data_IF_042845901430
#
_entry.id   IF_042845901430
#
_cell.length_a   1.000
_cell.length_b   1.000
_cell.length_c   1.000
_cell.angle_alpha   90.00
_cell.angle_beta   90.00
_cell.angle_gamma   90.00
#
_symmetry.space_group_name_H-M   'P 1'
#
loop_
_entity.id
_entity.type
_entity.pdbx_description
1 polymer ?
#
# COMPACT_ATOMS: atom_id res chain seq x y z
N UNK A 1 38.03 11.56 51.59
CA UNK A 1 38.02 10.28 50.94
C UNK A 1 36.55 9.95 50.76
N UNK A 2 36.24 9.08 49.88
CA UNK A 2 35.09 8.52 49.35
C UNK A 2 34.58 9.25 48.68
N UNK A 3 34.50 9.01 46.70
CA UNK A 3 33.63 9.18 46.12
C UNK A 3 32.42 8.40 45.85
N UNK A 4 31.05 8.83 45.80
CA UNK A 4 29.60 8.07 45.25
C UNK A 4 29.11 8.41 44.19
N UNK A 5 29.02 7.42 43.22
CA UNK A 5 28.46 7.23 42.35
C UNK A 5 27.69 8.13 41.55
N UNK A 6 27.88 8.59 39.93
CA UNK A 6 26.79 8.90 39.02
C UNK A 6 25.19 7.74 39.41
N UNK A 7 24.01 8.76 39.23
CA UNK A 7 23.44 7.86 37.75
C UNK A 7 21.96 8.09 38.40
N UNK A 8 21.75 9.58 37.80
CA UNK A 8 20.27 10.10 37.66
C UNK A 8 19.93 10.64 36.57
N UNK A 9 18.41 10.56 35.89
CA UNK A 9 17.81 11.15 34.84
C UNK A 9 18.53 11.00 33.07
N UNK A 10 18.08 10.06 32.99
CA UNK A 10 17.54 9.41 31.48
C UNK A 10 16.97 8.57 31.79
N UNK A 11 15.15 8.62 32.31
CA UNK A 11 13.94 7.95 31.97
C UNK A 11 12.84 9.21 31.35
N UNK A 12 12.98 9.80 30.06
CA UNK A 12 11.70 10.75 29.57
C UNK A 12 11.90 10.64 28.15
N UNK A 13 11.74 9.88 27.76
CA UNK A 13 11.11 9.49 26.05
C UNK A 13 10.59 8.59 25.96
N UNK A 14 9.47 8.40 26.85
CA UNK A 14 8.96 6.81 26.77
C UNK A 14 7.03 7.10 26.85
N UNK A 15 6.86 8.50 26.99
CA UNK A 15 5.65 8.95 27.10
C UNK A 15 4.48 9.35 26.15
N UNK A 16 4.76 9.40 24.47
CA UNK A 16 4.45 10.32 23.49
C UNK A 16 3.40 8.76 23.32
N UNK A 17 3.10 7.88 23.65
CA UNK A 17 2.51 6.43 22.77
C UNK A 17 1.06 6.24 22.98
N UNK A 18 0.39 7.35 24.32
CA UNK A 18 -1.07 7.29 24.43
C UNK A 18 -2.44 8.05 23.95
N UNK A 19 -1.68 9.05 23.78
CA UNK A 19 -3.00 10.11 22.60
C UNK A 19 -3.57 9.72 21.49
N UNK A 20 -2.29 8.96 20.93
CA UNK A 20 -2.52 8.54 19.06
C UNK A 20 -3.74 7.29 19.28
N UNK A 21 -3.84 6.74 20.24
CA UNK A 21 -4.81 5.26 20.13
C UNK A 21 -6.33 5.59 19.46
N UNK A 22 -6.79 6.97 20.41
CA UNK A 22 -8.17 6.84 20.03
C UNK A 22 -8.71 7.14 18.52
N UNK A 23 -7.81 7.78 17.86
CA UNK A 23 -8.58 8.17 16.42
C UNK A 23 -8.91 6.92 15.54
N UNK A 24 -8.29 6.04 15.82
CA UNK A 24 -8.03 4.61 15.35
C UNK A 24 -9.67 4.06 15.71
N UNK A 25 -9.88 4.19 17.06
CA UNK A 25 -10.66 3.26 17.45
C UNK A 25 -12.10 4.12 17.15
N UNK A 26 -11.91 5.14 16.64
CA UNK A 26 -13.44 5.86 16.30
C UNK A 26 -13.24 5.87 14.50
N UNK A 27 -12.01 5.63 14.31
CA UNK A 27 -12.09 4.90 12.70
C UNK A 27 -12.88 3.84 12.25
N UNK A 28 -12.41 2.72 13.08
CA UNK A 28 -13.11 2.00 12.45
C UNK A 28 -14.50 1.67 12.60
N UNK A 29 -15.00 2.41 13.33
CA UNK A 29 -16.92 2.33 13.85
C UNK A 29 -17.25 3.03 13.17
N UNK A 30 -16.93 4.13 12.37
CA UNK A 30 -17.67 4.86 11.32
C UNK A 30 -17.99 4.24 10.04
N UNK A 31 -19.09 4.78 9.45
CA UNK A 31 -19.59 4.44 8.21
C UNK A 31 -18.69 5.09 7.05
N UNK A 32 -18.36 4.49 5.86
CA UNK A 32 -17.74 4.63 4.55
C UNK A 32 -18.04 6.20 4.20
N UNK A 33 -18.69 6.58 4.12
CA UNK A 33 -19.43 8.08 4.24
C UNK A 33 -18.48 9.09 5.17
N UNK A 34 -18.51 8.88 6.26
CA UNK A 34 -18.05 9.47 7.53
C UNK A 34 -16.66 9.33 7.66
N UNK A 35 -15.91 8.26 6.91
CA UNK A 35 -14.33 7.78 6.72
C UNK A 35 -14.10 9.14 6.22
N UNK A 36 -14.86 8.87 4.60
CA UNK A 36 -14.13 10.09 3.66
C UNK A 36 -14.28 11.16 4.19
N UNK A 37 -15.10 11.55 4.86
CA UNK A 37 -15.66 13.33 5.20
C UNK A 37 -14.20 13.44 5.95
N UNK A 38 -14.24 12.70 7.06
CA UNK A 38 -13.13 12.82 8.15
C UNK A 38 -11.74 13.20 7.33
N UNK A 39 -11.48 12.19 6.83
CA UNK A 39 -10.24 12.17 5.81
C UNK A 39 -9.78 13.46 5.27
N UNK A 40 -10.98 14.34 4.45
CA UNK A 40 -10.89 15.08 3.86
C UNK A 40 -10.99 16.59 4.44
N UNK A 41 -11.25 16.69 5.76
CA UNK A 41 -11.13 17.51 7.12
C UNK A 41 -10.00 17.61 7.13
N UNK A 42 -9.09 16.23 7.34
CA UNK A 42 -7.63 16.62 7.99
C UNK A 42 -6.57 17.20 7.63
N UNK A 43 -5.59 17.23 7.98
CA UNK A 43 -4.44 18.14 7.53
C UNK A 43 -3.31 17.01 6.59
N UNK A 44 -2.42 17.29 5.64
CA UNK A 44 -2.00 16.09 5.47
C UNK A 44 -0.53 15.33 6.16
N UNK A 45 -0.97 15.89 6.83
CA UNK A 45 0.41 15.06 7.99
C UNK A 45 -0.32 14.29 8.90
N UNK A 46 -1.77 14.65 9.00
CA UNK A 46 -2.40 13.77 10.08
C UNK A 46 -2.85 12.66 9.37
N UNK A 47 -3.29 12.71 7.77
CA UNK A 47 -3.55 11.85 7.16
C UNK A 47 -2.08 10.61 7.29
N UNK A 48 -1.36 10.95 7.00
CA UNK A 48 0.26 10.21 7.01
C UNK A 48 0.14 9.34 8.25
N UNK A 49 0.03 10.42 9.24
CA UNK A 49 -0.38 9.88 10.65
C UNK A 49 -1.13 8.65 11.05
N UNK A 50 -2.46 8.99 10.48
CA UNK A 50 -3.65 7.45 10.64
C UNK A 50 -3.41 6.68 9.83
N UNK A 51 -2.46 6.84 8.69
CA UNK A 51 -2.28 5.22 7.50
C UNK A 51 -1.04 4.99 8.36
N UNK A 52 0.01 5.42 9.15
CA UNK A 52 0.58 4.97 9.54
C UNK A 52 0.11 4.13 10.75
N UNK A 53 -0.58 4.54 11.60
CA UNK A 53 -1.11 3.75 12.45
C UNK A 53 -1.83 2.59 12.21
N UNK A 54 -2.72 3.48 11.59
CA UNK A 54 -3.73 1.70 11.09
C UNK A 54 -2.49 0.72 10.86
N UNK A 55 -1.90 0.73 9.37
CA UNK A 55 -0.35 -0.18 9.36
C UNK A 55 -0.11 -0.69 10.53
N UNK A 56 0.27 -0.54 11.52
CA UNK A 56 1.09 -0.43 12.74
C UNK A 56 -0.08 -1.68 13.55
N UNK A 57 -1.39 -1.26 13.78
CA UNK A 57 -2.24 -1.74 14.40
C UNK A 57 -2.63 -3.22 13.71
N UNK A 58 -2.96 -3.12 12.44
CA UNK A 58 -3.52 -4.26 11.63
C UNK A 58 -2.20 -5.17 11.27
N UNK A 59 -1.01 -4.78 11.49
CA UNK A 59 0.28 -5.89 11.80
C UNK A 59 0.08 -6.44 12.90
N UNK A 60 0.02 -5.37 14.33
CA UNK A 60 -0.22 -5.79 15.67
C UNK A 60 -1.51 -6.85 15.52
N UNK A 61 -2.47 -7.14 14.93
CA UNK A 61 -3.52 -8.20 14.84
C UNK A 61 -3.24 -9.20 14.22
N UNK A 62 -2.90 -8.76 13.36
CA UNK A 62 -2.78 -9.98 12.07
C UNK A 62 -1.48 -11.21 12.52
N UNK A 63 -0.24 -10.10 13.00
CA UNK A 63 0.31 -11.10 13.74
C UNK A 63 0.43 -11.53 15.11
N UNK A 64 -0.95 -11.21 15.73
CA UNK A 64 -1.20 -11.76 17.37
C UNK A 64 -0.35 -11.35 18.29
N UNK A 65 0.82 -9.88 18.02
CA UNK A 65 1.72 -9.66 19.16
C UNK A 65 1.13 -9.81 20.28
N UNK A 66 2.27 -10.53 21.42
CA UNK A 66 1.67 -10.28 22.80
C UNK A 66 1.39 -9.18 23.26
N UNK A 67 0.61 -8.70 24.21
CA UNK A 67 -0.11 -7.56 24.99
C UNK A 67 1.19 -6.16 25.24
N UNK A 68 1.74 -7.32 25.83
CA UNK A 68 3.34 -6.39 26.97
C UNK A 68 4.46 -6.07 25.60
N UNK A 69 4.02 -6.71 24.12
CA UNK A 69 4.95 -6.58 23.47
C UNK A 69 4.68 -5.45 22.14
N UNK A 70 3.48 -5.11 22.27
CA UNK A 70 2.91 -4.41 20.94
C UNK A 70 3.65 -3.05 21.00
N UNK A 71 3.64 -2.06 21.94
CA UNK A 71 4.80 -1.17 21.59
C UNK A 71 6.02 -0.93 21.44
N UNK A 72 6.54 -2.18 21.57
CA UNK A 72 8.12 -2.53 21.11
C UNK A 72 8.13 -3.03 19.47
N UNK A 73 7.03 -3.98 18.87
CA UNK A 73 6.96 -3.76 17.82
C UNK A 73 6.71 -3.11 17.11
N UNK A 74 4.99 -1.77 17.60
CA UNK A 74 5.37 -0.84 16.72
C UNK A 74 6.01 0.09 16.01
N UNK A 75 7.53 0.20 17.45
CA UNK A 75 8.20 0.84 17.48
C UNK A 75 9.71 0.72 16.33
N UNK A 76 9.85 -0.75 16.60
CA UNK A 76 10.64 -1.67 15.79
C UNK A 76 9.86 -1.55 14.00
N UNK A 77 8.64 -2.23 13.69
CA UNK A 77 8.21 -1.91 12.34
C UNK A 77 7.83 -0.62 11.76
N UNK A 78 7.90 0.61 12.65
CA UNK A 78 8.07 1.54 12.08
C UNK A 78 9.26 2.21 11.83
N UNK A 79 10.60 1.66 12.64
CA UNK A 79 12.32 1.86 12.46
C UNK A 79 12.31 0.87 10.87
N UNK A 80 11.86 0.03 11.08
CA UNK A 80 11.89 -0.85 9.70
C UNK A 80 11.28 0.22 8.65
N UNK A 81 10.17 0.28 8.50
CA UNK A 81 9.76 1.08 7.33
C UNK A 81 10.27 2.18 6.80
N UNK A 82 10.67 2.94 7.57
CA UNK A 82 11.22 4.31 7.59
C UNK A 82 12.81 4.02 6.79
N UNK A 83 13.51 3.02 7.52
CA UNK A 83 14.49 2.35 6.83
C UNK A 83 15.11 1.82 5.54
N UNK A 84 13.51 0.98 5.04
CA UNK A 84 13.02 0.87 3.57
C UNK A 84 13.05 1.87 2.87
N UNK A 85 11.84 2.97 3.20
CA UNK A 85 11.81 4.43 2.95
C UNK A 85 13.16 4.95 2.34
N UNK A 86 14.50 5.09 3.08
CA UNK A 86 15.48 5.94 2.89
C UNK A 86 16.38 4.79 2.14
N UNK A 87 16.58 3.41 2.28
CA UNK A 87 17.00 2.95 1.25
C UNK A 87 16.42 3.39 -0.42
N UNK A 88 15.53 3.09 -0.40
CA UNK A 88 14.18 3.40 -1.59
C UNK A 88 14.84 4.69 -2.05
N UNK A 89 14.80 5.94 -1.41
CA UNK A 89 15.23 7.11 -1.63
C UNK A 89 16.14 7.67 -2.04
N UNK A 90 17.11 6.80 -2.16
CA UNK A 90 18.83 6.78 -2.67
C UNK A 90 18.62 6.26 -3.55
N UNK A 91 17.92 5.23 -4.03
CA UNK A 91 17.35 5.13 -5.69
C UNK A 91 16.27 5.59 -6.52
N UNK A 92 16.85 6.93 -7.25
CA UNK A 92 15.44 7.43 -7.71
C UNK A 92 15.49 6.64 -9.32
N UNK A 93 14.46 5.39 -9.94
CA UNK A 93 14.76 4.97 -10.94
C UNK A 93 13.87 6.19 -11.63
N UNK A 94 14.81 6.09 -13.22
CA UNK A 94 14.24 6.75 -14.38
C UNK A 94 13.48 6.21 -14.67
N UNK A 95 12.11 6.83 -15.40
CA UNK A 95 10.64 6.15 -15.71
C UNK A 95 11.46 6.23 -17.10
N UNK A 96 12.28 6.49 -18.05
CA UNK A 96 12.50 6.90 -19.25
C UNK A 96 13.42 5.40 -19.47
N UNK A 97 13.84 4.28 -19.98
CA UNK A 97 14.64 3.87 -20.52
C UNK A 97 14.66 3.46 -21.48
N UNK A 98 13.64 4.22 -22.44
CA UNK A 98 13.77 4.18 -23.77
C UNK A 98 14.69 5.27 -24.52
N UNK A 99 14.78 6.49 -23.82
CA UNK A 99 16.09 7.44 -24.23
C UNK A 99 17.48 6.87 -23.72
N UNK A 100 17.36 5.85 -23.07
CA UNK A 100 18.99 5.54 -22.33
C UNK A 100 19.84 4.59 -23.66
N UNK A 101 21.24 5.25 -23.32
CA UNK A 101 21.86 4.56 -24.36
C UNK A 101 22.72 3.19 -23.29
N UNK A 102 23.12 2.54 -24.08
CA UNK A 102 23.68 1.11 -23.55
C UNK A 102 24.10 1.49 -22.31
N UNK A 103 25.34 2.36 -21.92
CA UNK A 103 26.27 2.27 -21.03
C UNK A 103 25.20 3.13 -19.73
N UNK A 104 24.44 3.88 -20.35
CA UNK A 104 22.88 4.49 -18.82
C UNK A 104 22.47 3.10 -18.93
N UNK A 105 21.81 2.36 -19.50
CA UNK A 105 21.03 1.51 -19.05
C UNK A 105 21.77 0.35 -18.28
N UNK A 106 23.07 0.04 -18.62
CA UNK A 106 23.77 -1.02 -17.35
C UNK A 106 23.99 -0.38 -16.40
N UNK A 107 24.26 0.93 -16.48
CA UNK A 107 24.21 1.93 -14.70
C UNK A 107 22.88 1.86 -14.04
N UNK A 108 22.02 1.69 -14.60
CA UNK A 108 20.64 1.41 -14.27
C UNK A 108 20.26 -0.03 -13.68
N UNK A 109 21.07 -0.78 -14.46
CA UNK A 109 20.42 -2.27 -13.84
C UNK A 109 21.49 -2.78 -12.75
N UNK A 110 23.06 -2.05 -12.55
CA UNK A 110 23.40 -1.87 -11.23
C UNK A 110 22.88 -1.46 -10.12
N UNK A 111 22.33 -0.61 -10.88
CA UNK A 111 21.59 0.34 -9.22
C UNK A 111 20.34 -0.63 -8.88
N UNK A 112 19.89 -1.06 -10.10
CA UNK A 112 18.79 -2.28 -9.25
C UNK A 112 19.32 -3.48 -8.38
N UNK A 113 20.49 -3.94 -8.64
CA UNK A 113 20.90 -4.93 -7.50
C UNK A 113 21.39 -4.45 -6.73
N UNK A 114 21.86 -3.43 -6.25
CA UNK A 114 22.46 -2.67 -5.16
C UNK A 114 21.42 -2.44 -4.23
N UNK A 115 19.93 -1.64 -4.84
CA UNK A 115 19.03 -1.69 -3.87
C UNK A 115 18.38 -2.98 -3.74
N UNK A 116 18.83 -3.88 -4.53
CA UNK A 116 18.09 -5.20 -4.41
C UNK A 116 18.50 -5.42 -2.80
N UNK A 117 20.07 -5.88 -3.41
CA UNK A 117 21.04 -5.81 -1.78
C UNK A 117 20.26 -5.60 -0.65
N UNK A 118 20.74 -4.14 -0.60
CA UNK A 118 20.28 -3.30 0.43
C UNK A 118 19.36 -4.00 1.25
N UNK A 119 18.07 -3.96 0.13
CA UNK A 119 16.86 -4.05 1.05
C UNK A 119 16.60 -5.44 1.39
N UNK A 120 17.43 -6.14 1.11
CA UNK A 120 17.52 -7.58 1.24
C UNK A 120 18.11 -8.04 2.82
N UNK A 121 19.30 -6.82 3.17
CA UNK A 121 20.55 -7.12 4.24
C UNK A 121 19.40 -6.23 5.31
N UNK A 122 18.98 -5.22 4.61
CA UNK A 122 17.80 -4.45 5.97
C UNK A 122 16.90 -5.88 6.07
N UNK A 123 16.60 -6.38 5.51
CA UNK A 123 15.09 -7.76 6.03
C UNK A 123 15.97 -8.88 6.64
N UNK A 124 17.14 -8.79 6.97
CA UNK A 124 17.94 -9.90 7.33
C UNK A 124 18.46 -9.58 8.70
N UNK A 125 18.87 -8.15 8.45
CA UNK A 125 19.09 -7.18 9.89
C UNK A 125 17.93 -6.92 11.06
N UNK A 126 16.57 -6.77 10.17
CA UNK A 126 15.28 -6.46 11.28
C UNK A 126 14.76 -7.65 11.46
N UNK A 127 15.07 -8.83 10.51
CA UNK A 127 14.32 -10.23 10.89
C UNK A 127 15.22 -10.81 12.84
N UNK A 128 15.88 -10.45 13.07
CA UNK A 128 16.83 -10.61 13.97
C UNK A 128 16.50 -9.76 14.89
N UNK A 129 15.91 -8.62 14.42
CA UNK A 129 15.66 -7.79 15.97
C UNK A 129 13.94 -8.28 15.78
N UNK A 130 13.43 -8.41 15.38
CA UNK A 130 11.86 -8.66 15.81
C UNK A 130 12.08 -10.05 15.80
N UNK A 131 12.58 -11.29 15.90
CA UNK A 131 12.71 -12.35 16.30
C UNK A 131 13.10 -12.13 18.36
N UNK A 132 13.32 -10.94 18.77
CA UNK A 132 12.93 -10.54 20.01
C UNK A 132 11.86 -10.00 20.40
N UNK A 133 10.66 -9.95 19.93
CA UNK A 133 9.60 -9.39 20.41
C UNK A 133 8.44 -10.40 19.61
N UNK A 134 8.38 -10.97 18.59
CA UNK A 134 7.83 -11.87 17.83
C UNK A 134 8.59 -13.16 17.52
N UNK A 135 7.82 -14.20 17.46
CA UNK A 135 8.07 -15.67 16.66
C UNK A 135 8.61 -15.78 15.45
N UNK A 136 9.61 -16.40 14.76
CA UNK A 136 10.26 -16.31 13.41
C UNK A 136 8.65 -16.77 12.21
N UNK A 137 8.00 -17.32 12.87
CA UNK A 137 6.69 -17.52 11.83
C UNK A 137 5.53 -16.17 11.12
N UNK A 138 5.87 -15.63 12.74
CA UNK A 138 4.79 -14.18 12.30
C UNK A 138 5.75 -13.31 11.81
N UNK A 139 7.19 -13.09 11.80
CA UNK A 139 7.81 -12.84 10.90
C UNK A 139 7.83 -12.78 9.58
N UNK A 140 8.14 -14.18 8.75
CA UNK A 140 7.76 -14.94 7.75
C UNK A 140 6.20 -13.97 7.28
N UNK A 141 5.18 -14.49 7.79
CA UNK A 141 3.77 -13.67 7.66
C UNK A 141 3.87 -12.26 7.45
N UNK A 142 4.75 -11.33 7.86
CA UNK A 142 4.61 -10.05 7.81
C UNK A 142 5.42 -9.38 6.89
N UNK A 143 7.04 -10.23 6.58
CA UNK A 143 7.53 -10.07 5.06
C UNK A 143 6.59 -10.65 3.69
N UNK A 144 5.20 -11.52 3.64
CA UNK A 144 4.75 -12.01 2.55
C UNK A 144 3.67 -10.89 2.76
N UNK A 145 3.07 -10.68 3.93
CA UNK A 145 1.90 -9.46 3.54
C UNK A 145 2.22 -8.05 2.82
N UNK A 146 3.45 -7.66 3.28
CA UNK A 146 4.50 -6.67 2.65
C UNK A 146 4.24 -6.41 1.12
N UNK A 147 4.60 -7.53 0.08
CA UNK A 147 4.82 -7.83 -1.27
C UNK A 147 2.89 -8.05 -1.48
N UNK A 148 1.98 -8.62 -0.89
CA UNK A 148 1.01 -8.70 -1.24
C UNK A 148 0.12 -6.98 -0.98
N UNK A 149 0.13 -6.47 0.08
CA UNK A 149 -0.74 -5.43 0.09
C UNK A 149 0.06 -4.46 -0.90
N UNK A 150 1.31 -4.19 -1.24
CA UNK A 150 1.97 -3.41 -1.89
C UNK A 150 1.24 -3.94 -3.59
N UNK A 151 1.18 -4.90 -3.70
CA UNK A 151 0.65 -5.63 -5.51
C UNK A 151 -1.04 -5.08 -5.58
N UNK A 152 -2.03 -5.73 -4.38
CA UNK A 152 -3.61 -5.41 -4.03
C UNK A 152 -3.79 -3.35 -4.44
N UNK A 153 -2.98 -2.59 -3.61
CA UNK A 153 -3.13 -1.21 -4.13
C UNK A 153 -2.57 -0.56 -5.44
N UNK A 154 -1.37 -1.20 -5.84
CA UNK A 154 -0.98 -1.10 -7.41
C UNK A 154 -2.34 -1.97 -8.51
N UNK A 155 -2.96 -3.12 -8.20
CA UNK A 155 -3.87 -3.76 -9.18
C UNK A 155 -5.61 -2.58 -8.82
N UNK A 156 -5.92 -1.80 -7.90
CA UNK A 156 -6.84 -1.22 -7.38
C UNK A 156 -6.95 0.27 -7.95
N UNK A 157 -5.32 0.33 -7.74
CA UNK A 157 -4.85 2.05 -9.40
C UNK A 157 -5.15 1.63 -10.13
N UNK A 158 -5.04 0.83 -10.93
CA UNK A 158 -4.91 0.44 -12.35
C UNK A 158 -6.16 0.33 -12.83
N UNK A 159 -7.00 -0.51 -12.27
CA UNK A 159 -8.61 -0.34 -12.41
C UNK A 159 -9.54 0.67 -12.12
N UNK A 160 -9.22 1.76 -11.68
CA UNK A 160 -9.72 2.90 -11.13
C UNK A 160 -9.07 4.18 -12.38
N UNK A 161 -8.04 3.57 -12.90
CA UNK A 161 -7.78 4.36 -14.16
C UNK A 161 -8.54 4.17 -15.36
N UNK A 162 -8.53 2.67 -15.62
CA UNK A 162 -9.41 1.92 -16.71
C UNK A 162 -10.75 2.67 -16.14
N UNK A 163 -11.63 3.02 -15.26
CA UNK A 163 -13.16 3.15 -15.22
C UNK A 163 -13.10 4.74 -15.17
N UNK A 164 -12.15 5.54 -15.01
CA UNK A 164 -12.41 6.70 -15.44
C UNK A 164 -12.39 7.17 -16.68
N UNK A 165 -11.37 6.31 -17.35
CA UNK A 165 -11.18 6.15 -19.00
C UNK A 165 -12.47 5.79 -19.79
N UNK A 166 -13.27 5.06 -19.17
CA UNK A 166 -14.71 4.54 -20.03
C UNK A 166 -15.49 5.22 -20.03
N UNK A 167 -16.04 6.10 -18.82
CA UNK A 167 -17.14 7.16 -18.46
C UNK A 167 -17.07 8.20 -19.51
N UNK A 168 -15.86 9.13 -20.03
CA UNK A 168 -15.82 9.88 -20.96
C UNK A 168 -15.83 9.76 -22.53
N UNK A 169 -15.45 8.38 -22.79
CA UNK A 169 -16.19 7.86 -24.24
C UNK A 169 -17.46 7.41 -24.18
N UNK A 170 -18.15 6.95 -23.21
CA UNK A 170 -19.47 6.43 -23.17
C UNK A 170 -20.17 7.82 -23.83
N UNK A 171 -20.17 9.15 -22.98
CA UNK A 171 -20.57 10.24 -23.26
C UNK A 171 -20.17 11.00 -24.78
N UNK A 172 -19.25 10.37 -24.85
CA UNK A 172 -18.85 11.26 -26.39
C UNK A 172 -19.24 10.87 -27.37
N UNK A 173 -19.72 9.30 -27.48
CA UNK A 173 -20.92 8.61 -28.05
C UNK A 173 -22.23 8.79 -28.42
N UNK A 174 -22.44 8.96 -27.21
CA UNK A 174 -23.96 9.38 -27.07
C UNK A 174 -24.39 10.42 -27.46
N UNK A 175 -23.66 11.91 -27.65
CA UNK A 175 -23.71 13.00 -28.17
C UNK A 175 -23.37 12.88 -29.48
N UNK A 176 -22.94 12.20 -30.09
CA UNK A 176 -22.44 11.81 -31.43
C UNK A 176 -24.01 11.01 -31.96
N UNK A 177 -24.46 10.35 -31.46
CA UNK A 177 -25.71 9.34 -31.28
C UNK A 177 -26.96 10.17 -31.85
N UNK A 178 -26.98 10.84 -30.93
CA UNK A 178 -28.27 12.15 -31.03
C UNK A 178 -28.08 12.96 -32.21
N UNK A 179 -27.07 13.28 -32.81
CA UNK A 179 -26.95 14.35 -34.21
C UNK A 179 -27.77 13.61 -35.28
N UNK A 180 -27.71 12.26 -35.20
CA UNK A 180 -27.57 10.94 -36.39
C UNK A 180 -29.01 10.41 -36.91
N UNK A 181 -29.88 10.52 -35.51
CA UNK A 181 -31.38 10.10 -35.62
C UNK A 181 -32.39 11.19 -36.17
N UNK A 182 -32.23 12.25 -36.76
CA UNK A 182 -33.35 12.96 -37.62
C UNK A 182 -33.49 12.99 -38.92
N UNK A 183 -32.39 11.82 -39.93
CA UNK A 183 -33.21 11.59 -41.07
C UNK A 183 -33.85 10.24 -41.55
N UNK A 184 -35.19 10.28 -41.40
CA UNK A 184 -35.98 8.65 -41.73
C UNK A 184 -35.39 8.61 -42.71
N UNK A 185 -36.03 7.15 -42.91
CA UNK A 185 -36.34 6.34 -44.17
C UNK A 185 -35.55 4.82 -44.12
N UNK A 186 -35.91 3.85 -43.76
CA UNK A 186 -36.29 2.46 -44.60
C UNK A 186 -35.05 1.35 -44.10
N UNK A 187 -35.00 0.63 -43.69
CA UNK A 187 -34.33 -1.12 -43.64
C UNK A 187 -35.17 -2.05 -43.46
N UNK A 188 -35.47 -3.34 -44.17
CA UNK A 188 -36.17 -4.52 -44.44
C UNK A 188 -35.87 -5.25 -43.20
N UNK A 189 -36.36 -6.12 -42.88
CA UNK A 189 -36.44 -7.19 -41.85
C UNK A 189 -35.96 -7.93 -42.46
N UNK A 190 -34.78 -8.80 -42.14
CA UNK A 190 -34.10 -10.38 -42.09
C UNK A 190 -34.39 -11.22 -40.84
N UNK A 191 -34.96 -11.79 -41.38
CA UNK A 191 -34.86 -13.42 -40.60
C UNK A 191 -34.10 -13.93 -40.59
N UNK A 192 -32.81 -14.09 -39.58
CA UNK A 192 -32.28 -15.72 -39.57
C UNK A 192 -32.02 -16.47 -38.80
N UNK A 193 -32.93 -17.40 -38.09
CA UNK A 193 -32.85 -18.87 -37.46
C UNK A 193 -31.64 -19.36 -37.21
N UNK A 194 -30.76 -19.53 -36.43
CA UNK A 194 -29.97 -20.55 -35.88
C UNK A 194 -29.65 -21.07 -34.27
N UNK A 195 -30.85 -21.70 -33.83
CA UNK A 195 -30.29 -22.29 -32.53
C UNK A 195 -29.11 -23.14 -32.71
N UNK A 196 -28.16 -23.35 -31.41
CA UNK A 196 -27.60 -24.65 -31.23
C UNK A 196 -27.20 -24.26 -29.81
N UNK A 197 -28.05 -25.05 -28.97
CA UNK A 197 -27.83 -25.26 -27.58
C UNK A 197 -27.07 -26.44 -27.58
N UNK A 198 -25.99 -26.60 -27.18
CA UNK A 198 -25.30 -27.88 -26.36
C UNK A 198 -24.53 -27.42 -24.82
N UNK A 199 -24.50 -27.67 -23.94
CA UNK A 199 -24.33 -27.80 -22.87
C UNK A 199 -23.41 -28.54 -22.70
N UNK A 200 -22.07 -29.14 -21.73
CA UNK A 200 -22.05 -29.85 -20.94
C UNK A 200 -20.54 -29.95 -20.55
N UNK A 201 -20.05 -29.66 -19.69
CA UNK A 201 -18.78 -30.53 -18.45
C UNK A 201 -17.49 -30.87 -18.71
N UNK A 202 -17.12 -30.03 -17.51
CA UNK A 202 -15.69 -30.39 -17.18
C UNK A 202 -15.18 -31.75 -17.16
N UNK A 203 -13.84 -31.97 -16.84
CA UNK A 203 -13.17 -32.68 -15.57
C UNK A 203 -12.57 -31.61 -14.70
#
# INVERSE_FOLDING_TARGET
>A
MKKLNRILAVIALFSLGFAKSQDIKNWRTLKPEQRKELINKMKPEERVQLLKQFRENMMVEELEVPEDKKNDFKNLYNEYQESQKQIKEKFKSSQNYEGLNDSEAKKELEKSFELGQQLLDNRKRYSEKFQKVVKPQQILEMFQNEGMMRNKIMDRKSEDQNRGGQMNRSRETEDRGRQLQETNGRTPLRDNNNGFRTQSRRP
#
